data_IF_776876554904
#
_entry.id   IF_776876554904
#
_cell.length_a   1.000
_cell.length_b   1.000
_cell.length_c   1.000
_cell.angle_alpha   90.00
_cell.angle_beta   90.00
_cell.angle_gamma   90.00
#
_symmetry.space_group_name_H-M   'P 1'
#
loop_
_entity.id
_entity.type
_entity.pdbx_description
1 polymer ?
#
# COMPACT_ATOMS: atom_id res chain seq x y z
N UNK A 1 -27.11 47.44 -37.89
CA UNK A 1 -26.18 47.63 -37.05
C UNK A 1 -25.16 45.90 -37.49
N UNK A 2 -24.42 45.64 -38.73
CA UNK A 2 -22.80 46.50 -38.93
C UNK A 2 -22.08 46.07 -37.48
N UNK A 3 -21.11 45.19 -37.39
CA UNK A 3 -19.59 45.46 -37.47
C UNK A 3 -18.98 45.14 -35.78
N UNK A 4 -19.07 44.23 -35.41
CA UNK A 4 -17.22 44.52 -35.34
C UNK A 4 -16.29 43.42 -35.30
N UNK A 5 -15.25 43.34 -36.55
CA UNK A 5 -13.88 41.94 -36.53
C UNK A 5 -13.06 42.32 -35.15
N UNK A 6 -12.35 41.38 -34.93
CA UNK A 6 -11.22 41.53 -33.98
C UNK A 6 -10.96 40.50 -33.50
N UNK A 7 -9.64 39.69 -33.97
CA UNK A 7 -8.64 39.99 -34.24
C UNK A 7 -7.88 38.82 -34.49
N UNK A 8 -6.87 38.99 -35.71
CA UNK A 8 -6.01 37.40 -36.08
C UNK A 8 -5.19 37.28 -35.20
N UNK A 9 -4.41 35.66 -35.59
CA UNK A 9 -3.22 35.45 -34.55
C UNK A 9 -2.49 33.98 -36.05
N UNK A 10 -1.67 34.51 -36.49
CA UNK A 10 -0.78 33.60 -37.08
C UNK A 10 -0.54 32.38 -36.35
N UNK A 11 -0.61 31.36 -36.82
CA UNK A 11 0.25 29.92 -36.96
C UNK A 11 1.55 29.47 -37.46
N UNK A 12 2.18 29.61 -37.07
CA UNK A 12 3.36 28.65 -37.73
C UNK A 12 3.47 27.72 -37.77
N UNK A 13 3.74 27.00 -38.25
CA UNK A 13 4.55 25.62 -38.64
C UNK A 13 5.95 25.02 -37.56
N UNK A 14 6.20 24.53 -37.34
CA UNK A 14 6.64 22.75 -37.67
C UNK A 14 8.41 22.56 -37.69
N UNK A 15 9.25 21.96 -37.29
CA UNK A 15 9.89 21.90 -37.40
C UNK A 15 10.88 21.36 -36.06
N UNK A 16 11.37 20.36 -35.39
CA UNK A 16 12.14 19.04 -36.13
C UNK A 16 13.08 18.64 -34.91
N UNK A 17 12.84 16.98 -34.42
CA UNK A 17 14.34 16.32 -33.96
C UNK A 17 15.27 16.63 -34.55
N UNK A 18 16.52 15.71 -33.62
CA UNK A 18 16.81 14.89 -32.80
C UNK A 18 18.38 15.16 -32.14
N UNK A 19 18.50 14.52 -31.03
CA UNK A 19 19.58 13.47 -30.23
C UNK A 19 21.03 14.03 -30.37
N UNK A 20 21.26 13.97 -29.07
CA UNK A 20 22.71 13.25 -28.60
C UNK A 20 24.15 13.13 -28.60
N UNK A 21 25.04 13.37 -28.11
CA UNK A 21 26.41 12.92 -27.67
C UNK A 21 26.40 12.98 -26.04
N UNK A 22 26.74 12.07 -25.95
CA UNK A 22 27.89 11.43 -24.68
C UNK A 22 28.68 10.74 -25.42
N UNK A 23 29.90 10.72 -24.61
CA UNK A 23 30.62 10.31 -24.22
C UNK A 23 31.84 10.85 -23.47
N UNK A 24 32.12 10.33 -22.00
CA UNK A 24 33.45 9.93 -21.46
C UNK A 24 33.40 9.40 -20.45
N UNK A 25 34.01 7.71 -20.53
CA UNK A 25 34.54 7.06 -19.46
C UNK A 25 35.35 7.48 -18.55
N UNK A 26 35.36 7.16 -17.27
CA UNK A 26 36.80 7.07 -16.29
C UNK A 26 36.48 6.27 -15.35
N UNK A 27 36.94 4.76 -15.26
CA UNK A 27 38.03 4.31 -14.25
C UNK A 27 37.43 4.37 -12.50
N UNK A 28 36.90 3.22 -12.82
CA UNK A 28 37.16 1.84 -11.33
C UNK A 28 38.34 2.39 -10.47
N UNK A 29 38.09 2.36 -9.36
CA UNK A 29 38.69 2.19 -8.07
C UNK A 29 37.48 1.65 -7.06
N UNK A 30 37.69 0.38 -6.62
CA UNK A 30 37.61 -0.31 -5.65
C UNK A 30 38.89 0.04 -4.73
N UNK A 31 39.04 -0.28 -3.52
CA UNK A 31 39.06 -1.21 -2.78
C UNK A 31 38.21 -1.17 -1.30
N UNK A 32 38.21 -2.27 -0.93
CA UNK A 32 38.63 -2.77 0.30
C UNK A 32 37.46 -2.44 1.64
N UNK A 33 36.81 -4.14 1.81
CA UNK A 33 35.75 -4.46 3.11
C UNK A 33 36.99 -4.84 3.73
N UNK A 34 36.92 -4.43 4.94
CA UNK A 34 37.85 -5.39 5.97
C UNK A 34 37.07 -5.74 7.11
N UNK A 35 36.12 -6.82 6.89
CA UNK A 35 35.65 -7.53 8.17
C UNK A 35 36.17 -7.92 9.35
N UNK A 36 36.25 -7.82 10.31
CA UNK A 36 37.21 -8.51 11.88
C UNK A 36 36.18 -9.50 12.62
N UNK A 37 37.09 -10.91 12.07
CA UNK A 37 37.16 -12.00 13.19
C UNK A 37 35.54 -12.53 13.81
N UNK A 38 35.41 -13.85 13.48
CA UNK A 38 35.34 -14.60 14.34
C UNK A 38 35.66 -14.72 16.02
N UNK A 39 34.58 -14.87 16.21
CA UNK A 39 34.94 -15.36 17.61
C UNK A 39 33.89 -16.51 18.38
N UNK A 40 34.38 -17.41 18.71
CA UNK A 40 33.90 -19.11 18.83
C UNK A 40 32.89 -19.10 19.51
N UNK A 41 31.97 -19.94 18.94
CA UNK A 41 31.01 -20.98 19.59
C UNK A 41 31.27 -20.95 21.16
N UNK A 42 29.96 -20.38 21.66
CA UNK A 42 29.92 -21.51 23.34
C UNK A 42 27.83 -22.23 23.26
N UNK A 43 28.12 -23.44 22.91
CA UNK A 43 27.19 -24.30 22.76
C UNK A 43 26.92 -24.89 24.51
N UNK A 44 25.27 -24.30 24.50
CA UNK A 44 25.01 -24.62 25.83
C UNK A 44 23.20 -24.99 25.64
N UNK A 45 23.23 -26.38 25.76
CA UNK A 45 21.75 -27.24 25.53
C UNK A 45 22.02 -28.25 26.85
N UNK A 46 20.95 -28.73 27.37
CA UNK A 46 20.02 -28.66 28.78
C UNK A 46 20.03 -29.01 29.80
N UNK A 47 19.70 -28.41 31.09
CA UNK A 47 19.38 -29.45 31.78
C UNK A 47 18.58 -29.17 32.22
N UNK A 48 17.90 -30.91 32.35
CA UNK A 48 16.67 -31.73 32.64
C UNK A 48 16.37 -31.32 33.94
N UNK A 49 15.31 -31.36 35.11
CA UNK A 49 14.93 -31.75 35.93
C UNK A 49 13.73 -32.51 35.68
N UNK A 50 14.01 -33.62 35.73
CA UNK A 50 13.01 -35.23 36.11
C UNK A 50 12.08 -34.94 37.59
N UNK A 51 10.95 -34.66 37.19
CA UNK A 51 9.62 -35.04 38.46
C UNK A 51 8.42 -35.73 38.14
N UNK A 52 8.09 -36.54 38.49
CA UNK A 52 7.18 -37.58 38.48
C UNK A 52 6.12 -37.28 37.99
N UNK A 53 4.90 -38.44 37.59
CA UNK A 53 3.29 -38.18 36.74
C UNK A 53 2.40 -38.34 37.52
N UNK A 54 1.39 -37.83 37.49
CA UNK A 54 0.03 -37.44 38.60
C UNK A 54 -1.11 -37.31 37.36
N UNK A 55 -1.51 -38.07 37.65
CA UNK A 55 -3.28 -38.45 37.20
C UNK A 55 -4.07 -37.35 36.45
N UNK A 56 -4.23 -38.31 34.85
CA UNK A 56 -5.94 -38.07 34.07
C UNK A 56 -6.92 -37.27 34.95
N UNK A 57 -7.23 -36.01 34.10
CA UNK A 57 -9.16 -35.68 34.52
C UNK A 57 -9.61 -35.90 32.85
N UNK A 58 -10.79 -35.88 32.93
CA UNK A 58 -11.11 -35.94 31.69
C UNK A 58 -11.89 -34.24 31.66
N UNK A 59 -12.36 -34.33 30.43
CA UNK A 59 -12.61 -33.06 29.54
C UNK A 59 -14.43 -31.90 30.10
N UNK A 60 -13.78 -30.64 30.17
CA UNK A 60 -15.15 -30.63 29.79
C UNK A 60 -14.98 -29.22 28.61
N UNK A 61 -16.20 -29.29 27.85
CA UNK A 61 -16.49 -28.60 26.01
C UNK A 61 -15.96 -27.45 25.85
N UNK A 62 -14.81 -27.13 25.25
CA UNK A 62 -14.18 -25.58 25.03
C UNK A 62 -15.46 -24.71 24.01
N UNK A 63 -16.29 -23.85 24.66
CA UNK A 63 -17.11 -22.60 24.43
C UNK A 63 -16.72 -22.43 23.12
N UNK A 64 -17.36 -22.38 22.11
CA UNK A 64 -17.15 -21.24 20.07
C UNK A 64 -16.21 -20.15 21.44
N UNK A 65 -14.88 -19.96 20.94
CA UNK A 65 -14.52 -18.49 21.32
C UNK A 65 -14.79 -17.70 20.34
N UNK A 66 -15.63 -16.67 20.63
CA UNK A 66 -16.27 -15.73 20.19
C UNK A 66 -14.90 -14.81 19.37
N UNK A 67 -14.60 -14.38 18.22
CA UNK A 67 -13.89 -13.94 17.24
C UNK A 67 -13.69 -12.44 17.89
N UNK A 68 -12.50 -12.44 18.65
CA UNK A 68 -12.18 -11.44 19.23
C UNK A 68 -12.04 -10.30 18.15
N UNK A 69 -12.49 -9.49 17.91
CA UNK A 69 -11.89 -8.38 16.98
C UNK A 69 -10.98 -8.16 16.84
N UNK A 70 -10.19 -8.86 15.92
CA UNK A 70 -8.37 -8.43 16.12
C UNK A 70 -8.20 -7.15 16.21
N UNK A 71 -7.36 -6.81 17.55
CA UNK A 71 -6.80 -5.67 17.95
C UNK A 71 -6.16 -4.74 16.72
N UNK A 72 -6.65 -3.27 16.39
CA UNK A 72 -6.59 -3.21 14.93
C UNK A 72 -4.66 -2.26 15.09
N UNK A 73 -3.69 -3.24 16.29
CA UNK A 73 -2.70 -3.13 16.69
C UNK A 73 -1.13 -4.11 16.41
N UNK A 74 -2.07 -5.09 15.42
CA UNK A 74 -1.36 -6.29 14.99
C UNK A 74 -0.04 -5.59 14.24
N UNK A 75 1.56 -6.30 14.30
CA UNK A 75 2.35 -5.48 13.94
C UNK A 75 2.25 -5.82 12.33
N UNK A 76 2.41 -4.67 11.51
CA UNK A 76 2.46 -4.91 9.96
C UNK A 76 4.05 -5.72 9.44
N UNK A 77 4.25 -6.59 8.78
CA UNK A 77 5.58 -6.94 8.75
C UNK A 77 6.43 -5.81 7.45
N UNK A 78 7.65 -5.46 7.53
CA UNK A 78 8.14 -4.39 6.56
C UNK A 78 8.19 -5.28 5.64
N UNK A 79 8.08 -4.16 4.39
CA UNK A 79 7.58 -4.70 3.14
C UNK A 79 8.79 -3.55 2.46
N UNK A 80 9.41 -4.06 1.22
CA UNK A 80 10.00 -3.15 0.15
C UNK A 80 9.49 -2.26 -0.05
N UNK A 81 8.09 -2.40 -0.74
CA UNK A 81 7.26 -1.41 -1.88
C UNK A 81 6.10 -1.70 -1.35
N UNK A 82 5.13 -0.81 -1.74
CA UNK A 82 3.58 -0.22 -0.77
C UNK A 82 3.53 -1.20 -1.54
N UNK A 83 3.22 -2.02 -3.30
CA UNK A 83 2.44 -2.88 -3.54
C UNK A 83 2.66 -4.20 -2.53
N UNK A 84 3.73 -4.65 -2.36
CA UNK A 84 3.63 -5.89 -1.44
C UNK A 84 3.37 -5.72 -0.26
N UNK A 85 3.11 -4.29 0.16
CA UNK A 85 2.54 -3.89 1.69
C UNK A 85 0.85 -4.29 1.14
N UNK A 86 0.62 -3.90 0.22
CA UNK A 86 -0.92 -3.68 -0.08
C UNK A 86 -1.47 -5.18 -0.09
N UNK A 87 -0.81 -6.51 -0.76
CA UNK A 87 -0.79 -7.54 -0.79
C UNK A 87 -1.12 -7.76 0.68
N UNK A 88 -0.35 -7.68 1.59
CA UNK A 88 -0.34 -8.37 3.13
C UNK A 88 -1.71 -8.09 3.22
N UNK A 89 -1.74 -6.84 3.66
CA UNK A 89 -2.97 -5.58 3.70
C UNK A 89 -4.45 -6.12 3.04
N UNK A 90 -4.17 -6.38 2.28
CA UNK A 90 -5.38 -7.19 1.74
C UNK A 90 -5.84 -8.43 2.23
N UNK A 91 -4.88 -9.28 2.40
CA UNK A 91 -4.98 -10.43 2.80
C UNK A 91 -5.12 -10.80 4.34
N UNK A 92 -5.00 -9.98 5.11
CA UNK A 92 -5.27 -9.66 6.85
C UNK A 92 -6.79 -8.91 6.90
N UNK A 93 -7.18 -10.04 7.48
CA UNK A 93 -8.55 -10.39 7.83
C UNK A 93 -8.67 -9.23 9.13
N UNK A 94 -8.10 -8.83 9.57
CA UNK A 94 -8.51 -7.62 10.61
C UNK A 94 -8.50 -6.63 10.07
N UNK A 95 -7.32 -6.31 8.52
CA UNK A 95 -7.38 -4.99 7.93
C UNK A 95 -8.54 -4.43 6.61
N UNK A 96 -8.83 -6.02 5.96
CA UNK A 96 -9.30 -5.93 5.12
C UNK A 96 -10.41 -6.94 5.50
N UNK A 97 -11.08 -7.14 6.95
CA UNK A 97 -11.59 -7.70 7.05
C UNK A 97 -12.91 -7.14 6.00
N UNK A 98 -14.14 -8.51 5.70
CA UNK A 98 -15.37 -8.51 5.07
C UNK A 98 -15.43 -8.19 3.81
N UNK A 99 -14.24 -8.84 3.09
CA UNK A 99 -14.04 -8.77 1.80
C UNK A 99 -14.83 -9.12 0.77
N UNK A 100 -14.88 -10.17 1.04
CA UNK A 100 -16.14 -11.09 0.51
C UNK A 100 -17.20 -10.79 -0.26
N UNK A 101 -17.68 -9.81 0.96
CA UNK A 101 -18.93 -8.86 0.66
C UNK A 101 -19.01 -7.65 -0.15
N UNK A 102 -18.04 -7.45 -0.80
CA UNK A 102 -17.36 -6.64 -1.26
C UNK A 102 -17.84 -6.32 -3.03
N UNK A 103 -18.15 -5.74 -3.94
CA UNK A 103 -18.78 -6.12 -5.46
C UNK A 103 -17.04 -5.55 -5.75
N UNK A 104 -17.03 -5.88 -7.11
CA UNK A 104 -15.99 -5.84 -8.27
C UNK A 104 -15.59 -4.08 -7.88
N UNK A 105 -14.11 -3.93 -7.75
CA UNK A 105 -13.44 -2.51 -7.85
C UNK A 105 -12.13 -2.60 -8.65
N UNK A 106 -11.72 -1.70 -9.18
CA UNK A 106 -10.60 -1.29 -9.48
C UNK A 106 -9.98 -0.01 -8.95
N UNK A 107 -8.88 -0.10 -8.52
CA UNK A 107 -8.31 0.93 -7.43
C UNK A 107 -6.96 1.08 -8.45
N UNK A 108 -6.52 2.25 -8.87
CA UNK A 108 -5.39 2.59 -9.68
C UNK A 108 -4.64 3.74 -8.50
N UNK A 109 -3.19 3.39 -8.75
CA UNK A 109 -1.98 3.92 -7.41
C UNK A 109 -1.41 4.43 -8.39
N UNK A 110 -0.27 5.47 -8.22
CA UNK A 110 0.49 6.13 -8.67
C UNK A 110 1.67 6.24 -7.46
N UNK A 111 2.69 5.29 -6.87
CA UNK A 111 3.54 5.62 -5.83
C UNK A 111 5.00 5.50 -6.34
N UNK A 112 6.11 6.20 -5.97
CA UNK A 112 7.61 5.80 -6.67
C UNK A 112 7.36 6.37 -7.75
N UNK A 113 6.94 6.93 -8.56
CA UNK A 113 7.27 6.88 -10.35
C UNK A 113 6.41 5.50 -10.63
N UNK A 114 5.97 4.48 -10.10
CA UNK A 114 5.71 3.62 -10.83
C UNK A 114 4.23 3.85 -10.95
N UNK A 115 3.12 3.42 -11.51
CA UNK A 115 1.74 2.41 -11.66
C UNK A 115 1.47 0.92 -10.97
N UNK A 116 0.66 0.97 -10.30
CA UNK A 116 -0.16 -0.79 -10.51
C UNK A 116 -1.44 -0.17 -10.23
N UNK A 117 -2.02 -1.39 -10.36
CA UNK A 117 -3.85 -1.51 -9.35
C UNK A 117 -3.82 -2.66 -8.94
N UNK A 118 -5.19 -2.76 -8.15
CA UNK A 118 -5.41 -3.28 -7.00
C UNK A 118 -7.07 -3.44 -7.89
N UNK A 119 -7.27 -4.90 -8.22
CA UNK A 119 -8.67 -5.20 -8.80
C UNK A 119 -9.08 -6.33 -8.17
N UNK A 120 -10.37 -6.14 -8.12
CA UNK A 120 -11.33 -7.45 -7.36
C UNK A 120 -12.34 -7.50 -8.51
N UNK A 121 -12.27 -8.75 -9.07
CA UNK A 121 -13.26 -9.45 -9.75
C UNK A 121 -14.89 -9.98 -9.28
N UNK A 122 -15.67 -9.58 -10.17
CA UNK A 122 -16.92 -10.10 -9.15
C UNK A 122 -16.52 -11.69 -8.39
N UNK A 123 -17.18 -12.20 -7.26
CA UNK A 123 -16.76 -13.47 -6.47
C UNK A 123 -15.15 -13.67 -6.17
N UNK A 124 -14.44 -12.67 -6.85
CA UNK A 124 -12.70 -13.65 -7.57
C UNK A 124 -11.89 -12.60 -6.08
N UNK A 125 -10.68 -13.19 -6.16
CA UNK A 125 -10.19 -12.57 -5.02
C UNK A 125 -9.50 -11.48 -5.41
N UNK A 126 -8.67 -10.38 -4.64
CA UNK A 126 -8.04 -8.86 -4.84
C UNK A 126 -6.54 -9.55 -5.48
N UNK A 127 -6.20 -9.17 -6.21
CA UNK A 127 -5.21 -9.32 -7.23
C UNK A 127 -4.58 -7.65 -7.23
N UNK A 128 -3.49 -7.56 -7.65
CA UNK A 128 -2.38 -6.37 -7.72
C UNK A 128 -1.15 -6.74 -8.24
N UNK A 129 -1.36 -6.20 -9.64
CA UNK A 129 -0.68 -6.17 -10.36
C UNK A 129 -0.16 -4.71 -10.86
N UNK A 130 1.01 -4.55 -11.26
CA UNK A 130 1.68 -3.59 -12.06
C UNK A 130 1.17 -3.23 -13.54
N UNK A 131 1.03 -1.73 -13.72
CA UNK A 131 0.52 -1.42 -14.93
C UNK A 131 -0.33 0.02 -14.59
N UNK A 132 -1.31 0.45 -15.91
CA UNK A 132 -2.00 1.17 -15.62
C UNK A 132 -2.97 0.58 -15.80
N UNK A 133 -4.28 1.21 -15.52
CA UNK A 133 -5.73 1.17 -15.22
C UNK A 133 -6.55 2.34 -16.15
N UNK A 134 -7.37 1.84 -17.39
CA UNK A 134 -8.10 2.60 -17.80
C UNK A 134 -9.75 2.15 -17.33
N UNK A 135 -10.35 3.28 -16.98
CA UNK A 135 -11.37 3.16 -16.05
C UNK A 135 -11.61 2.55 -14.44
N UNK A 136 -10.46 3.25 -14.20
CA UNK A 136 -10.64 3.09 -12.43
C UNK A 136 -11.67 3.70 -11.54
N UNK A 137 -11.87 2.85 -10.41
CA UNK A 137 -12.91 3.57 -9.68
C UNK A 137 -12.08 5.11 -8.73
N UNK A 138 -11.21 4.87 -8.93
CA UNK A 138 -10.40 5.45 -7.52
C UNK A 138 -8.93 5.64 -8.37
N UNK A 139 -8.62 6.69 -8.25
CA UNK A 139 -6.90 7.10 -8.73
C UNK A 139 -6.33 7.86 -7.72
N UNK A 140 -5.22 7.15 -7.09
CA UNK A 140 -4.41 7.51 -6.19
C UNK A 140 -3.34 7.85 -6.00
N UNK A 141 -2.50 8.98 -5.67
CA UNK A 141 -1.32 9.31 -5.96
C UNK A 141 -0.86 9.61 -4.48
N UNK A 142 0.63 9.02 -4.67
CA UNK A 142 0.99 8.75 -3.24
C UNK A 142 2.27 9.84 -3.38
N UNK A 143 2.82 10.52 -2.58
CA UNK A 143 4.41 11.27 -3.59
C UNK A 143 5.30 10.05 -2.75
N UNK A 144 6.52 10.48 -3.14
CA UNK A 144 7.78 9.38 -2.59
C UNK A 144 8.01 9.09 -1.30
N UNK A 145 7.98 10.54 -0.78
CA UNK A 145 8.19 10.71 0.78
C UNK A 145 7.31 10.64 1.36
N UNK A 146 6.15 10.61 1.13
CA UNK A 146 4.75 9.68 1.76
C UNK A 146 5.00 8.42 1.99
N UNK A 147 5.28 7.67 0.65
CA UNK A 147 5.12 6.29 0.74
C UNK A 147 6.51 5.89 1.51
N UNK A 148 7.43 6.68 1.53
CA UNK A 148 8.75 5.94 2.87
C UNK A 148 8.06 5.96 4.28
N UNK A 149 7.25 7.71 4.65
CA UNK A 149 6.87 7.26 6.05
C UNK A 149 5.55 6.12 5.98
N UNK A 150 4.96 5.98 4.65
CA UNK A 150 3.88 4.91 4.83
C UNK A 150 4.72 3.54 5.45
N UNK A 151 5.71 2.95 4.41
CA UNK A 151 6.47 2.31 4.75
C UNK A 151 6.83 1.52 5.69
N UNK A 152 7.27 2.93 6.65
CA UNK A 152 7.67 2.62 8.07
C UNK A 152 7.00 2.68 9.03
N UNK A 153 5.57 2.53 8.91
CA UNK A 153 4.62 2.25 9.91
C UNK A 153 4.47 1.16 10.24
N UNK A 154 4.39 0.94 11.78
CA UNK A 154 4.26 -0.78 12.31
C UNK A 154 2.89 -1.41 12.26
N UNK A 155 1.90 -0.55 12.64
CA UNK A 155 0.62 -0.86 12.91
C UNK A 155 -0.16 -0.59 11.63
N UNK A 156 -1.53 -1.07 11.62
CA UNK A 156 -2.18 -0.40 10.76
C UNK A 156 -2.99 0.87 11.06
N UNK A 157 -2.68 1.41 12.45
CA UNK A 157 -3.83 2.47 12.78
C UNK A 157 -2.58 3.11 12.66
N UNK A 158 -1.15 3.24 12.94
CA UNK A 158 -0.20 4.75 12.35
C UNK A 158 0.10 4.35 10.85
N UNK A 159 -0.10 3.67 9.93
CA UNK A 159 -0.46 3.25 8.54
C UNK A 159 -2.02 4.63 8.02
N UNK A 160 -2.82 4.06 9.26
CA UNK A 160 -4.30 4.59 8.37
C UNK A 160 -4.17 6.36 8.82
N UNK A 161 -3.47 6.42 10.15
CA UNK A 161 -3.30 7.93 10.80
C UNK A 161 -2.35 8.88 9.98
N UNK A 162 -1.25 7.97 9.39
CA UNK A 162 -0.37 8.71 8.41
C UNK A 162 -0.89 9.13 7.51
N UNK A 163 -1.81 7.82 6.86
CA UNK A 163 -2.31 8.33 5.19
C UNK A 163 -3.43 9.38 5.13
N UNK A 164 -4.31 9.44 6.56
CA UNK A 164 -5.29 10.50 6.27
C UNK A 164 -4.75 11.68 6.60
N UNK A 165 -3.79 12.01 7.26
CA UNK A 165 -2.89 13.07 7.64
C UNK A 165 -2.18 13.87 6.23
N UNK A 166 -1.84 12.97 5.28
CA UNK A 166 -1.03 13.30 4.40
C UNK A 166 -2.35 14.17 3.07
N UNK A 167 -3.60 12.87 3.46
CA UNK A 167 -4.40 13.37 2.57
C UNK A 167 -5.47 14.50 3.08
N UNK A 168 -5.84 14.94 4.05
CA UNK A 168 -6.28 15.96 4.50
C UNK A 168 -4.97 17.35 4.97
N UNK A 169 -4.02 17.46 5.31
CA UNK A 169 -3.06 18.14 4.65
C UNK A 169 -1.93 17.78 4.30
N UNK A 170 -1.81 18.23 2.82
CA UNK A 170 -0.68 18.33 2.06
C UNK A 170 0.60 18.70 2.44
N UNK A 171 1.69 18.29 3.08
CA UNK A 171 2.86 18.92 3.19
C UNK A 171 3.93 18.89 1.61
N UNK A 172 4.77 19.73 1.84
CA UNK A 172 5.92 19.68 0.66
C UNK A 172 7.05 18.81 0.82
N UNK A 173 6.36 17.96 -0.52
CA UNK A 173 6.71 16.71 -0.98
C UNK A 173 6.06 15.55 -0.37
N UNK A 174 5.46 16.10 0.57
CA UNK A 174 4.39 14.77 1.00
C UNK A 174 2.83 14.81 1.38
N UNK A 175 2.66 14.15 0.36
CA UNK A 175 0.98 14.11 0.11
C UNK A 175 0.82 12.72 -0.47
N UNK A 176 -1.20 12.59 -0.06
CA UNK A 176 -1.45 11.45 -0.94
C UNK A 176 -3.33 12.20 -1.76
N UNK A 177 -3.50 12.11 -2.68
CA UNK A 177 -3.84 12.16 -3.60
C UNK A 177 -5.10 11.45 -3.95
N UNK A 178 -6.51 11.59 -3.21
CA UNK A 178 -7.46 10.42 -3.94
C UNK A 178 -8.26 11.32 -5.30
N UNK A 179 -8.64 10.52 -6.34
CA UNK A 179 -9.40 11.01 -7.13
C UNK A 179 -10.29 10.12 -7.20
N UNK A 180 -11.62 10.39 -6.60
CA UNK A 180 -12.83 9.28 -7.29
C UNK A 180 -13.22 9.28 -8.55
N UNK A 181 -13.11 8.37 -9.12
CA UNK A 181 -13.89 8.53 -10.80
C UNK A 181 -15.33 7.85 -10.80
N UNK A 182 -15.84 6.85 -9.48
CA UNK A 182 -16.98 6.79 -9.79
C UNK A 182 -17.73 7.27 -8.38
N UNK A 183 -18.77 7.22 -8.28
CA UNK A 183 -19.73 8.49 -6.94
C UNK A 183 -19.45 7.38 -5.83
N UNK A 184 -19.20 8.11 -4.36
CA UNK A 184 -18.89 7.53 -2.90
C UNK A 184 -19.92 7.02 -2.63
N UNK A 185 -21.29 7.48 -3.16
CA UNK A 185 -22.65 6.71 -3.11
C UNK A 185 -22.48 5.36 -3.06
N UNK A 186 -22.00 5.14 -4.87
CA UNK A 186 -21.50 3.88 -5.92
C UNK A 186 -20.66 3.10 -5.08
N UNK A 187 -19.77 3.30 -4.58
CA UNK A 187 -18.67 2.94 -3.68
C UNK A 187 -19.09 2.30 -2.48
N UNK A 188 -19.97 2.43 -1.90
CA UNK A 188 -20.48 2.23 -0.23
C UNK A 188 -21.60 1.69 -0.51
N UNK A 189 -22.52 1.28 -2.12
CA UNK A 189 -23.34 0.16 -2.05
C UNK A 189 -22.39 -1.02 -2.49
N UNK A 190 -20.90 -0.90 -3.00
CA UNK A 190 -20.67 -1.56 -3.64
C UNK A 190 -19.60 -2.63 -2.02
N UNK A 191 -19.91 -1.88 -1.14
CA UNK A 191 -19.15 -2.53 -0.07
C UNK A 191 -17.92 -1.87 0.26
N UNK A 192 -17.43 -0.54 0.00
CA UNK A 192 -16.25 0.14 0.21
C UNK A 192 -15.90 0.75 2.02
N UNK A 193 -16.95 1.62 2.28
CA UNK A 193 -17.61 1.02 3.83
C UNK A 193 -17.77 0.44 4.86
N UNK A 194 -17.74 -0.69 4.47
CA UNK A 194 -17.41 -2.23 5.10
C UNK A 194 -16.22 -2.83 5.76
N UNK A 195 -15.21 -2.60 4.72
CA UNK A 195 -13.84 -3.14 4.54
C UNK A 195 -12.92 -1.74 4.81
N UNK A 196 -12.28 -1.81 6.39
CA UNK A 196 -11.36 -0.59 7.41
C UNK A 196 -10.41 -0.14 5.72
N UNK A 197 -9.46 -1.17 5.25
CA UNK A 197 -9.15 -0.60 4.21
C UNK A 197 -9.03 0.42 2.76
N UNK A 198 -10.55 -0.39 2.28
CA UNK A 198 -11.19 0.40 0.99
C UNK A 198 -11.48 2.18 1.37
N UNK A 199 -12.20 1.94 2.97
CA UNK A 199 -12.59 2.73 3.64
C UNK A 199 -11.96 3.93 3.67
N UNK A 200 -10.62 3.84 3.83
CA UNK A 200 -9.05 4.93 4.50
C UNK A 200 -8.81 4.98 2.56
N UNK A 201 -8.96 3.79 1.82
CA UNK A 201 -8.20 4.11 0.22
C UNK A 201 -9.26 5.12 -0.30
N UNK A 202 -10.38 5.18 -0.17
CA UNK A 202 -11.41 6.51 -0.51
C UNK A 202 -11.44 7.64 0.08
N UNK A 203 -10.48 7.81 1.19
CA UNK A 203 -10.67 9.25 2.38
C UNK A 203 -12.00 9.15 3.28
N UNK A 204 -12.80 8.12 2.97
CA UNK A 204 -13.65 8.25 3.98
C UNK A 204 -13.58 7.63 5.49
N UNK A 205 -12.51 7.44 5.81
CA UNK A 205 -11.99 6.98 7.22
C UNK A 205 -12.01 8.50 8.22
N UNK A 206 -13.17 8.12 9.30
CA UNK A 206 -13.08 9.41 10.21
C UNK A 206 -12.05 8.87 11.14
#
# INVERSE_FOLDING_TARGET
MVRRKLFGRDKKEADGEPSEEVPEEKEIAEPTWELPKEEAVKEIVPEIPKVEPAKTYEVPETKVTEVKVADRGSTIPYHKSLPDRFKYMFGDSGIAGSMENTDEFLLAFMAMGDRFKVEKKAMGSVQIEPGTAYDEDVFIRVSNDAVNDLLSCVTFKDFSDTYMRYYRNAEPGKFIKIELRSDISSLNKRGFARVPLLKLLIGAAR
#
